data_IF_501406867995
#
_entry.id   IF_501406867995
#
_cell.length_a   1.000
_cell.length_b   1.000
_cell.length_c   1.000
_cell.angle_alpha   90.00
_cell.angle_beta   90.00
_cell.angle_gamma   90.00
#
_symmetry.space_group_name_H-M   'P 1'
#
loop_
_entity.id
_entity.type
_entity.pdbx_description
1 polymer ?
#
# COMPACT_ATOMS: atom_id res chain seq x y z
N UNK A 1 -24.37 -24.49 15.56
CA UNK A 1 -22.93 -25.17 14.99
C UNK A 1 -23.19 -25.86 13.21
N UNK A 2 -24.12 -26.17 13.32
CA UNK A 2 -24.30 -27.07 11.82
C UNK A 2 -24.62 -25.40 10.63
N UNK A 3 -25.44 -24.60 11.01
CA UNK A 3 -25.00 -23.33 10.19
C UNK A 3 -24.08 -22.23 9.99
N UNK A 4 -23.00 -22.62 11.48
CA UNK A 4 -22.11 -22.32 11.34
C UNK A 4 -20.86 -22.65 10.94
N UNK A 5 -20.60 -24.11 10.84
CA UNK A 5 -19.83 -25.01 10.12
C UNK A 5 -20.01 -24.74 8.99
N UNK A 6 -20.82 -24.64 8.26
CA UNK A 6 -21.54 -25.09 7.04
C UNK A 6 -21.05 -23.40 6.04
N UNK A 7 -21.55 -22.26 7.00
CA UNK A 7 -20.77 -20.71 6.79
C UNK A 7 -19.56 -20.66 6.76
N UNK A 8 -18.18 -21.64 7.69
CA UNK A 8 -17.00 -21.86 7.93
C UNK A 8 -16.97 -22.37 6.28
N UNK A 9 -17.16 -23.55 5.80
CA UNK A 9 -16.95 -24.00 4.68
C UNK A 9 -17.03 -23.25 3.72
N UNK A 10 -18.31 -22.45 3.23
CA UNK A 10 -18.42 -22.09 2.11
C UNK A 10 -17.80 -20.69 2.15
N UNK A 11 -17.29 -20.07 3.38
CA UNK A 11 -16.57 -18.98 3.22
C UNK A 11 -14.97 -19.58 2.88
N UNK A 12 -14.41 -20.56 3.37
CA UNK A 12 -13.05 -21.20 2.83
C UNK A 12 -12.97 -21.61 1.17
N UNK A 13 -14.39 -22.02 0.90
CA UNK A 13 -14.62 -22.63 -0.64
C UNK A 13 -13.97 -21.19 -1.77
N UNK A 14 -15.14 -20.00 -1.11
CA UNK A 14 -15.08 -18.92 -1.79
C UNK A 14 -13.94 -18.15 -1.99
N UNK A 15 -13.31 -18.30 -0.84
CA UNK A 15 -11.91 -17.39 -0.44
C UNK A 15 -10.69 -18.48 -1.19
N UNK A 16 -10.64 -19.82 -1.17
CA UNK A 16 -9.70 -20.18 -2.03
C UNK A 16 -9.73 -20.21 -3.62
N UNK A 17 -11.27 -20.24 -4.31
CA UNK A 17 -11.77 -20.15 -5.47
C UNK A 17 -11.47 -18.57 -6.20
N UNK A 18 -11.17 -17.43 -5.00
CA UNK A 18 -11.03 -16.29 -5.43
C UNK A 18 -9.50 -16.15 -5.44
N UNK A 19 -9.01 -16.46 -3.99
CA UNK A 19 -7.28 -16.64 -4.22
C UNK A 19 -6.06 -17.22 -4.97
N UNK A 20 -6.57 -18.09 -5.65
CA UNK A 20 -5.90 -19.25 -6.43
C UNK A 20 -5.62 -17.88 -8.12
N UNK A 21 -7.34 -17.80 -8.65
CA UNK A 21 -6.37 -17.48 -9.78
C UNK A 21 -5.90 -15.47 -9.39
N UNK A 22 -6.43 -15.16 -8.22
CA UNK A 22 -5.80 -13.86 -8.39
C UNK A 22 -4.40 -14.07 -7.96
N UNK A 23 -3.86 -14.66 -7.17
CA UNK A 23 -2.35 -15.15 -6.69
C UNK A 23 -1.68 -15.34 -8.10
N UNK A 24 -2.02 -16.27 -8.90
CA UNK A 24 -1.48 -16.48 -9.90
C UNK A 24 -1.72 -15.17 -11.69
N UNK A 25 -2.58 -14.47 -11.19
CA UNK A 25 -2.64 -13.00 -11.94
C UNK A 25 -1.16 -11.90 -10.93
N UNK A 26 -1.49 -11.87 -9.63
CA UNK A 26 -0.16 -10.91 -8.82
C UNK A 26 1.06 -11.76 -9.22
N UNK A 27 1.24 -12.79 -9.34
CA UNK A 27 2.39 -13.81 -9.91
C UNK A 27 2.82 -12.90 -11.43
N UNK A 28 2.11 -13.25 -12.08
CA UNK A 28 2.45 -12.56 -13.65
C UNK A 28 2.61 -10.74 -13.51
N UNK A 29 1.71 -9.97 -12.80
CA UNK A 29 2.31 -8.62 -12.77
C UNK A 29 3.50 -8.52 -11.99
N UNK A 30 4.07 -9.34 -10.69
CA UNK A 30 5.15 -9.05 -10.29
C UNK A 30 6.48 -10.16 -11.43
N UNK A 31 6.16 -10.51 -12.23
CA UNK A 31 7.48 -11.12 -13.28
C UNK A 31 7.35 -10.38 -14.30
N UNK A 32 6.76 -9.63 -14.28
CA UNK A 32 6.67 -8.86 -15.41
C UNK A 32 5.03 -8.14 -16.27
N UNK A 33 5.00 -6.98 -16.31
CA UNK A 33 3.73 -6.35 -16.81
C UNK A 33 3.74 -6.32 -18.48
N UNK A 34 2.87 -6.79 -19.15
CA UNK A 34 3.07 -7.04 -20.56
C UNK A 34 2.14 -5.83 -21.26
N UNK A 35 3.20 -5.40 -22.93
CA UNK A 35 2.03 -4.65 -23.61
C UNK A 35 1.57 -3.32 -23.39
N UNK A 36 0.13 -3.07 -23.64
CA UNK A 36 -0.80 -1.78 -23.54
C UNK A 36 -0.04 -1.36 -21.63
N UNK A 37 -0.08 -1.81 -20.72
CA UNK A 37 -0.19 -1.46 -19.39
C UNK A 37 1.53 -1.52 -18.95
N UNK A 38 2.50 -2.22 -19.72
CA UNK A 38 3.68 -1.18 -19.58
C UNK A 38 4.35 0.06 -20.10
N UNK A 39 2.99 0.65 -21.12
CA UNK A 39 3.37 2.07 -21.75
C UNK A 39 2.06 2.74 -21.05
N UNK A 40 1.44 2.51 -19.62
CA UNK A 40 0.65 3.16 -18.58
C UNK A 40 1.42 3.51 -17.53
N UNK A 41 2.21 2.59 -17.15
CA UNK A 41 3.16 2.64 -16.00
C UNK A 41 4.43 3.64 -16.24
N UNK A 42 5.11 3.64 -17.76
CA UNK A 42 6.24 4.32 -18.19
C UNK A 42 6.49 5.71 -17.94
N UNK A 43 5.11 6.30 -18.35
CA UNK A 43 5.12 7.88 -17.71
C UNK A 43 5.53 8.32 -16.19
N UNK A 44 5.17 7.47 -15.48
CA UNK A 44 4.99 7.04 -14.10
C UNK A 44 6.48 7.09 -13.26
N UNK A 45 7.11 6.16 -14.48
CA UNK A 45 8.79 6.05 -13.82
C UNK A 45 9.56 7.11 -14.12
N UNK A 46 9.34 7.25 -15.60
CA UNK A 46 10.16 8.33 -16.03
C UNK A 46 9.82 9.86 -15.57
N UNK A 47 8.71 9.90 -15.10
CA UNK A 47 8.79 11.58 -14.20
C UNK A 47 9.30 11.50 -12.80
N UNK A 48 9.07 10.22 -12.05
CA UNK A 48 9.49 10.06 -10.77
C UNK A 48 11.26 9.49 -10.89
N UNK A 49 11.82 9.62 -12.26
CA UNK A 49 13.61 8.43 -12.65
C UNK A 49 13.82 7.50 -12.26
N UNK A 50 12.71 6.63 -12.36
CA UNK A 50 12.56 5.22 -11.80
C UNK A 50 13.34 4.30 -13.21
N UNK A 51 14.43 3.29 -12.89
CA UNK A 51 14.34 2.31 -14.12
C UNK A 51 13.48 0.95 -13.19
N UNK A 52 12.65 0.37 -13.70
CA UNK A 52 11.89 -0.35 -13.30
C UNK A 52 12.61 -1.61 -13.42
N UNK A 53 13.11 -1.62 -14.41
CA UNK A 53 13.84 -3.11 -15.00
C UNK A 53 15.69 -3.03 -14.42
N UNK A 54 15.67 -2.04 -13.72
CA UNK A 54 16.79 -2.09 -13.02
C UNK A 54 16.69 -2.73 -11.19
N UNK A 55 17.44 -3.92 -11.46
CA UNK A 55 17.45 -5.03 -10.16
C UNK A 55 17.65 -3.96 -9.17
N UNK A 56 17.21 -4.73 -7.73
CA UNK A 56 18.15 -3.88 -6.29
C UNK A 56 18.54 -5.41 -5.51
N UNK A 57 19.67 -4.77 -4.79
CA UNK A 57 20.32 -5.62 -3.79
C UNK A 57 18.96 -5.79 -2.60
N UNK A 58 18.83 -6.89 -1.70
CA UNK A 58 17.91 -6.87 -0.62
C UNK A 58 18.00 -5.48 0.61
N UNK A 59 19.54 -4.69 0.53
CA UNK A 59 19.75 -3.77 1.25
C UNK A 59 19.29 -2.67 0.27
N UNK A 60 19.15 -2.65 -0.85
CA UNK A 60 18.59 -1.27 -1.41
C UNK A 60 17.48 -1.03 -1.44
N UNK A 61 16.38 -2.42 -1.71
CA UNK A 61 14.99 -2.77 -2.03
C UNK A 61 14.60 -2.50 -0.16
N UNK A 62 15.18 -2.94 0.78
CA UNK A 62 14.76 -2.23 1.74
C UNK A 62 15.21 -1.21 2.69
N UNK A 63 16.06 -0.35 1.89
CA UNK A 63 16.17 1.05 2.47
C UNK A 63 15.22 1.93 1.74
N UNK A 64 14.82 1.43 0.50
CA UNK A 64 13.41 2.39 -0.01
C UNK A 64 12.49 1.81 0.43
N UNK A 65 12.39 0.67 0.69
CA UNK A 65 11.10 0.39 1.30
C UNK A 65 10.78 1.34 3.00
N UNK A 66 11.91 1.10 3.55
CA UNK A 66 12.23 2.38 4.80
C UNK A 66 12.23 3.49 4.72
N UNK A 67 12.38 3.98 3.56
CA UNK A 67 12.82 5.76 2.86
C UNK A 67 11.16 5.78 2.75
N UNK A 68 10.48 5.21 1.86
CA UNK A 68 8.93 5.37 1.43
C UNK A 68 8.51 5.44 2.31
N UNK A 69 8.19 4.59 3.35
CA UNK A 69 7.13 4.65 4.68
C UNK A 69 7.67 5.59 5.36
N UNK A 70 8.79 6.33 5.59
CA UNK A 70 9.04 7.39 6.60
C UNK A 70 8.82 9.13 5.91
N UNK A 71 8.64 8.83 4.20
CA UNK A 71 8.21 10.13 4.15
C UNK A 71 6.56 10.27 3.90
N UNK A 72 5.98 8.40 3.90
CA UNK A 72 4.67 8.39 4.02
C UNK A 72 4.33 9.02 5.44
N UNK A 73 4.54 8.66 6.40
CA UNK A 73 4.81 9.23 7.64
C UNK A 73 4.60 10.60 8.13
N UNK A 74 6.27 11.34 7.54
CA UNK A 74 5.92 12.46 7.81
C UNK A 74 4.71 13.46 6.64
N UNK A 75 4.28 13.06 5.73
CA UNK A 75 3.73 13.38 4.42
C UNK A 75 2.11 13.40 5.81
N UNK A 76 1.89 12.36 6.33
CA UNK A 76 0.81 11.91 6.81
C UNK A 76 0.39 12.70 8.36
N UNK A 77 1.40 13.01 9.21
CA UNK A 77 1.69 13.87 10.15
C UNK A 77 1.22 14.87 9.71
N UNK A 78 1.81 15.58 8.95
CA UNK A 78 1.56 17.05 8.44
C UNK A 78 0.66 17.25 7.90
N UNK A 79 -0.60 16.49 7.51
CA UNK A 79 -1.34 16.41 6.97
C UNK A 79 -2.51 16.42 8.08
N UNK A 80 -2.37 15.57 8.91
CA UNK A 80 -3.27 15.54 10.49
C UNK A 80 -2.90 17.13 11.29
N UNK A 81 -1.89 17.66 11.18
CA UNK A 81 -1.43 18.21 12.25
C UNK A 81 -1.95 19.33 11.63
N UNK A 82 -2.10 19.94 10.12
CA UNK A 82 -2.24 21.26 9.59
C UNK A 82 -4.03 20.75 8.74
N UNK A 83 -4.69 19.74 9.55
CA UNK A 83 -5.62 19.76 8.46
C UNK A 83 -6.48 20.53 8.73
N UNK A 84 -6.73 21.73 9.58
CA UNK A 84 -7.83 23.25 9.77
C UNK A 84 -6.93 23.97 8.85
N UNK A 85 -5.73 23.73 7.70
CA UNK A 85 -5.31 24.63 7.11
C UNK A 85 -5.60 23.99 5.49
N UNK A 86 -5.67 22.78 5.62
CA UNK A 86 -6.38 21.84 4.14
C UNK A 86 -8.28 22.07 3.60
N UNK A 87 -7.98 22.52 2.36
CA UNK A 87 -9.54 22.04 1.45
C UNK A 87 -10.05 20.67 2.17
N UNK A 88 -11.55 20.64 2.04
CA UNK A 88 -12.31 19.97 2.33
C UNK A 88 -12.34 19.60 3.87
N UNK A 89 -13.04 20.69 4.46
CA UNK A 89 -13.20 20.72 6.22
C UNK A 89 -14.31 21.17 6.45
N UNK A 90 -15.46 21.20 5.88
CA UNK A 90 -16.53 22.13 5.78
C UNK A 90 -17.06 22.40 7.34
N UNK A 91 -16.62 21.22 8.58
CA UNK A 91 -17.36 21.38 9.86
C UNK A 91 -16.05 22.30 10.76
N UNK A 92 -14.76 22.59 9.84
CA UNK A 92 -13.65 23.17 10.83
C UNK A 92 -13.20 22.88 11.67
N UNK A 93 -12.98 21.42 11.48
CA UNK A 93 -12.05 20.72 12.40
C UNK A 93 -10.83 20.96 12.56
N UNK A 94 -10.00 21.36 13.95
CA UNK A 94 -8.72 21.55 13.95
C UNK A 94 -7.82 20.60 13.55
N UNK A 95 -6.65 20.90 13.57
CA UNK A 95 -5.43 20.32 13.64
C UNK A 95 -5.36 19.48 14.50
N UNK A 96 -4.57 18.20 14.55
CA UNK A 96 -4.51 17.36 15.70
C UNK A 96 -3.53 17.64 16.60
N UNK A 97 -4.07 17.35 17.89
CA UNK A 97 -2.62 17.01 19.01
C UNK A 97 -1.58 16.37 18.58
N UNK A 98 -0.61 16.82 18.74
CA UNK A 98 0.91 16.16 18.24
C UNK A 98 1.24 14.74 18.65
N UNK A 99 0.58 14.09 19.84
CA UNK A 99 0.61 12.49 19.66
C UNK A 99 -0.45 12.03 19.41
N UNK A 100 -1.73 12.36 19.00
CA UNK A 100 -2.50 11.75 18.23
C UNK A 100 -2.31 11.95 16.79
N UNK A 101 -2.05 12.94 16.12
CA UNK A 101 -1.32 13.09 14.95
C UNK A 101 -0.16 11.97 14.36
N UNK A 102 0.64 11.85 15.51
CA UNK A 102 2.03 10.67 15.26
C UNK A 102 1.17 9.19 15.61
N UNK A 103 0.28 8.83 16.73
CA UNK A 103 -0.40 7.68 17.03
C UNK A 103 -0.98 7.21 15.37
N UNK A 104 -1.83 8.37 15.22
CA UNK A 104 -2.77 8.14 13.96
C UNK A 104 -1.85 7.78 12.59
N UNK A 105 -0.66 8.61 12.18
CA UNK A 105 0.47 8.77 11.28
C UNK A 105 0.83 7.45 11.44
N UNK A 106 2.13 7.27 11.93
CA UNK A 106 2.33 5.80 12.51
C UNK A 106 1.58 4.17 12.31
N UNK A 107 0.33 4.79 13.06
CA UNK A 107 -0.71 3.64 12.74
C UNK A 107 -0.61 2.93 11.08
N UNK A 108 -1.55 3.99 10.96
CA UNK A 108 -2.12 3.98 9.13
C UNK A 108 -0.94 3.66 8.03
N UNK A 109 0.26 4.03 8.29
CA UNK A 109 2.09 3.70 7.66
C UNK A 109 2.44 2.30 8.29
N UNK A 110 2.18 1.18 9.43
CA UNK A 110 2.30 0.19 9.69
C UNK A 110 1.05 -0.61 9.83
N UNK A 111 0.05 -0.46 8.74
CA UNK A 111 -1.36 -0.80 7.98
C UNK A 111 -2.01 -1.40 9.49
N UNK A 112 -1.50 -1.13 10.12
CA UNK A 112 -2.52 -1.34 11.96
C UNK A 112 -4.02 -0.53 11.77
N UNK A 113 -4.15 0.55 11.32
CA UNK A 113 -5.03 1.18 11.34
C UNK A 113 -6.17 1.28 12.69
N UNK A 114 -5.30 1.69 14.04
CA UNK A 114 -5.68 1.71 15.25
C UNK A 114 -6.10 2.65 15.37
N UNK A 115 -7.17 3.31 15.96
CA UNK A 115 -8.32 4.62 16.02
C UNK A 115 -8.10 4.36 17.42
N UNK A 116 -8.00 5.84 17.96
CA UNK A 116 -8.31 6.12 19.18
C UNK A 116 -8.38 7.51 19.62
N UNK A 117 -9.83 7.55 18.16
CA UNK A 117 -10.41 8.73 18.11
C UNK A 117 -11.49 8.79 17.12
N UNK A 118 -12.61 9.72 17.60
CA UNK A 118 -13.74 9.48 16.63
C UNK A 118 -13.64 10.15 15.50
N UNK A 119 -14.31 9.54 14.20
CA UNK A 119 -13.72 9.34 12.97
C UNK A 119 -14.72 10.81 12.64
N UNK A 120 -16.16 11.17 12.56
CA UNK A 120 -16.90 12.28 12.28
C UNK A 120 -16.82 13.06 12.64
N UNK A 121 -16.31 13.26 14.83
CA UNK A 121 -15.44 14.56 14.93
C UNK A 121 -14.57 15.02 15.18
N UNK A 122 -13.11 14.44 14.14
CA UNK A 122 -11.92 14.42 14.51
C UNK A 122 -11.05 14.44 13.08
N UNK A 123 -11.61 13.93 12.14
CA UNK A 123 -11.17 13.88 10.79
C UNK A 123 -11.79 14.72 9.67
N UNK A 124 -11.14 16.31 9.23
CA UNK A 124 -11.43 16.38 8.19
C UNK A 124 -11.82 15.29 6.45
N UNK A 125 -12.59 15.77 5.85
CA UNK A 125 -12.45 14.67 4.54
C UNK A 125 -11.74 14.73 3.73
N UNK A 126 -10.63 15.78 3.82
CA UNK A 126 -8.92 15.68 2.94
C UNK A 126 -7.88 14.66 3.91
N UNK A 127 -8.55 14.53 5.23
CA UNK A 127 -7.29 14.12 5.73
C UNK A 127 -7.84 12.60 5.99
N UNK A 128 -9.11 12.10 5.43
CA UNK A 128 -9.72 10.90 5.42
C UNK A 128 -9.32 10.43 3.85
N UNK A 129 -9.68 11.34 3.24
CA UNK A 129 -9.37 10.70 1.95
C UNK A 129 -7.69 10.83 1.02
N UNK A 130 -7.20 12.36 1.57
CA UNK A 130 -5.68 11.95 0.58
C UNK A 130 -4.92 11.92 1.53
N UNK A 131 -5.05 11.57 3.22
CA UNK A 131 -4.30 11.11 3.78
C UNK A 131 -4.28 9.38 4.59
N UNK A 132 -5.29 9.08 5.02
CA UNK A 132 -5.52 7.89 5.21
C UNK A 132 -5.78 6.60 4.29
N UNK A 133 -7.06 6.76 3.58
CA UNK A 133 -7.08 6.48 2.50
C UNK A 133 -5.84 5.76 2.01
N UNK A 134 -4.90 7.12 1.16
CA UNK A 134 -3.58 6.97 0.87
C UNK A 134 -2.36 5.61 1.50
N UNK A 135 -2.69 5.91 2.69
CA UNK A 135 -1.87 5.54 3.54
C UNK A 135 -2.36 3.93 3.52
N UNK A 136 -3.56 3.41 3.36
CA UNK A 136 -4.36 2.30 3.21
C UNK A 136 -3.76 1.37 2.04
N UNK A 137 -3.48 2.04 0.92
CA UNK A 137 -2.97 1.66 -0.40
C UNK A 137 -1.70 1.38 -0.38
N UNK A 138 -1.04 2.41 0.59
CA UNK A 138 0.48 2.00 -0.10
C UNK A 138 1.13 1.32 1.25
N UNK A 139 0.25 1.36 2.65
CA UNK A 139 1.03 -0.08 3.85
C UNK A 139 0.67 -0.89 3.17
N UNK A 140 -0.43 -1.58 2.25
CA UNK A 140 -1.07 -2.78 1.98
C UNK A 140 0.03 -3.25 0.86
N UNK A 141 0.86 -2.30 -0.14
CA UNK A 141 1.47 -2.35 -1.17
C UNK A 141 2.88 -2.26 -0.90
N UNK A 142 3.27 -2.19 0.29
CA UNK A 142 4.54 -2.31 1.17
C UNK A 142 4.57 -3.38 1.67
N UNK A 143 3.33 -3.96 2.20
CA UNK A 143 3.65 -5.45 2.57
C UNK A 143 3.86 -6.72 1.41
N UNK A 144 2.52 -6.18 0.35
CA UNK A 144 2.43 -7.07 -1.03
C UNK A 144 4.23 -7.06 -1.28
N UNK A 145 5.02 -5.68 -1.41
CA UNK A 145 6.10 -5.45 -2.47
C UNK A 145 7.08 -6.43 -1.52
N UNK A 146 6.96 -6.45 -0.30
CA UNK A 146 8.45 -7.34 0.64
C UNK A 146 8.03 -9.00 0.80
N UNK A 147 6.33 -9.46 0.33
CA UNK A 147 6.17 -10.51 0.24
C UNK A 147 7.25 -11.07 -1.25
N UNK A 148 6.42 -9.94 -2.56
CA UNK A 148 7.48 -10.22 -3.70
C UNK A 148 8.79 -10.34 -3.94
N UNK A 149 9.36 -9.47 -3.15
CA UNK A 149 11.14 -9.78 -2.48
C UNK A 149 10.91 -10.90 -2.62
N UNK A 150 10.53 -11.54 -1.27
CA UNK A 150 11.33 -12.45 -0.37
C UNK A 150 10.84 -13.44 -1.44
N UNK A 151 9.74 -13.64 -2.47
CA UNK A 151 9.26 -14.80 -2.86
C UNK A 151 10.23 -15.31 -4.19
N UNK A 152 10.85 -13.50 -4.79
CA UNK A 152 11.94 -13.73 -5.68
C UNK A 152 13.36 -14.15 -4.89
N UNK A 153 13.67 -14.02 -4.03
CA UNK A 153 14.83 -14.02 -2.93
C UNK A 153 14.74 -15.92 -2.83
N UNK A 154 13.99 -16.22 -2.21
CA UNK A 154 13.75 -17.77 -2.24
C UNK A 154 13.90 -18.86 -3.67
N UNK A 155 13.05 -18.08 -4.58
CA UNK A 155 13.05 -18.62 -5.76
C UNK A 155 14.62 -18.73 -7.05
N UNK A 156 14.89 -17.31 -6.40
CA UNK A 156 16.40 -17.08 -7.28
C UNK A 156 17.53 -17.72 -6.68
N UNK A 157 18.24 -18.79 -8.03
CA UNK A 157 19.12 -19.37 -7.35
C UNK A 157 20.38 -18.63 -7.89
N UNK A 158 21.20 -17.68 -6.83
CA UNK A 158 22.50 -17.16 -6.78
C UNK A 158 22.30 -15.61 -7.95
N UNK A 159 21.11 -15.00 -7.73
CA UNK A 159 20.55 -14.29 -7.94
C UNK A 159 21.25 -13.06 -6.86
N UNK A 160 21.76 -12.08 -7.48
CA UNK A 160 22.22 -10.51 -6.68
C UNK A 160 20.87 -9.54 -6.27
N UNK A 161 19.53 -9.71 -7.01
CA UNK A 161 18.76 -8.73 -6.81
C UNK A 161 17.67 -9.16 -6.65
N UNK A 162 16.58 -8.71 -5.88
CA UNK A 162 15.43 -9.43 -5.33
C UNK A 162 14.31 -8.38 -6.03
N UNK A 163 14.40 -7.74 -7.46
CA UNK A 163 13.85 -7.24 -8.14
C UNK A 163 13.45 -5.50 -7.61
N UNK A 164 12.94 -4.50 -7.20
CA UNK A 164 12.81 -3.61 -7.54
C UNK A 164 11.50 -3.00 -6.81
N UNK A 165 12.16 -2.62 -5.78
CA UNK A 165 10.89 -2.16 -4.79
C UNK A 165 10.02 -0.83 -5.35
N UNK A 166 10.42 -0.01 -6.44
CA UNK A 166 9.31 1.21 -6.69
C UNK A 166 8.54 0.44 -7.62
N UNK A 167 9.19 -0.47 -8.61
CA UNK A 167 8.27 -1.37 -9.66
C UNK A 167 7.22 -2.02 -8.83
N UNK A 168 7.53 -2.62 -7.92
CA UNK A 168 6.98 -3.30 -7.28
C UNK A 168 5.57 -3.03 -6.56
N UNK A 169 5.66 -2.24 -5.43
CA UNK A 169 4.81 -0.40 -5.16
C UNK A 169 4.02 -0.26 -5.95
N UNK A 170 4.33 0.31 -7.19
CA UNK A 170 3.55 1.26 -7.98
C UNK A 170 2.28 0.36 -8.68
N UNK A 171 2.88 -1.26 -9.04
CA UNK A 171 2.17 -2.57 -9.87
C UNK A 171 1.59 -2.77 -8.87
N UNK A 172 1.69 -3.17 -7.29
CA UNK A 172 1.05 -3.59 -6.67
C UNK A 172 -0.58 -2.47 -6.36
N UNK A 173 -0.13 -1.46 -6.13
CA UNK A 173 -1.02 0.05 -6.36
C UNK A 173 -1.99 -0.03 -7.63
N UNK A 174 -1.36 -0.08 -8.26
CA UNK A 174 -2.35 0.43 -9.90
C UNK A 174 -3.16 -1.18 -10.51
N UNK A 175 -2.35 -2.17 -10.29
CA UNK A 175 -2.84 -3.22 -10.95
C UNK A 175 -3.26 -4.04 -10.25
N UNK A 176 -3.26 -3.95 -8.65
CA UNK A 176 -4.05 -5.07 -7.76
C UNK A 176 -4.67 -4.27 -7.02
N UNK A 177 -4.77 -3.18 -6.10
CA UNK A 177 -5.32 -2.96 -5.06
C UNK A 177 -6.18 -1.81 -5.58
N UNK A 178 -6.17 -1.10 -6.62
CA UNK A 178 -6.69 0.21 -7.29
C UNK A 178 -8.01 -0.82 -8.24
N UNK A 179 -7.62 -1.76 -8.80
CA UNK A 179 -8.55 -2.34 -9.54
C UNK A 179 -9.92 -3.34 -8.55
N UNK A 180 -9.38 -3.91 -7.91
CA UNK A 180 -9.98 -4.56 -6.76
C UNK A 180 -10.89 -3.78 -5.69
N UNK A 181 -10.20 -2.12 -5.88
CA UNK A 181 -11.06 -1.46 -4.66
C UNK A 181 -12.60 -0.82 -5.27
N UNK A 182 -12.59 -0.77 -6.57
CA UNK A 182 -13.65 -0.17 -7.63
C UNK A 182 -14.69 -1.45 -8.04
#
# INVERSE_FOLDING_TARGET
MTSDLLQFAFYCAVLVALAVPLGAYMAKIYAGVPGFLADMERPIFRLAGIDPDKGQSWQAYALAMLAFNAAGFALLFIILKFQDLLPFNPQGLPGLPGHLAFNTAISFVTNTNWQSYGGETTMSYFSQMAGLTTQNFVSAATGMAVAAGVARGLAGRQSKTIGNFWADMTRSTLYILVPISI
#
